data_IF_999028809116
#
_entry.id   IF_999028809116
#
_cell.length_a   1.000
_cell.length_b   1.000
_cell.length_c   1.000
_cell.angle_alpha   90.00
_cell.angle_beta   90.00
_cell.angle_gamma   90.00
#
_symmetry.space_group_name_H-M   'P 1'
#
loop_
_entity.id
_entity.type
_entity.pdbx_description
1 polymer ?
#
# COMPACT_ATOMS: atom_id res chain seq x y z
N UNK A 1 23.65 8.81 10.51
CA UNK A 1 22.47 8.50 9.89
C UNK A 1 22.09 6.82 9.87
N UNK A 2 20.95 6.73 9.97
CA UNK A 2 20.80 5.50 10.52
C UNK A 2 20.04 5.20 8.53
N UNK A 3 20.74 4.54 8.11
CA UNK A 3 20.26 3.97 6.61
C UNK A 3 19.33 2.76 7.01
N UNK A 4 18.08 2.85 6.26
CA UNK A 4 16.83 2.03 6.63
C UNK A 4 17.26 1.43 4.84
N UNK A 5 17.97 0.34 5.39
CA UNK A 5 18.76 -0.78 4.29
C UNK A 5 17.23 -1.17 2.63
N UNK A 6 15.94 -1.44 3.38
CA UNK A 6 14.98 -1.47 2.70
C UNK A 6 14.52 -0.68 1.96
N UNK A 7 15.43 0.91 1.96
CA UNK A 7 15.25 1.72 0.84
C UNK A 7 16.07 1.65 -0.20
N UNK A 8 16.90 1.16 -0.30
CA UNK A 8 18.02 1.08 -1.19
C UNK A 8 17.57 0.47 -2.22
N UNK A 9 17.67 0.75 -3.90
CA UNK A 9 17.68 0.77 -5.05
C UNK A 9 17.94 -0.90 -4.96
N UNK A 10 17.03 -1.02 -5.96
CA UNK A 10 16.34 -2.68 -6.21
C UNK A 10 16.88 -3.55 -7.78
N UNK A 11 18.69 -3.91 -7.36
CA UNK A 11 18.78 -4.29 -8.63
C UNK A 11 17.86 -5.33 -9.84
N UNK A 12 18.32 -5.12 -10.59
CA UNK A 12 17.64 -5.91 -11.79
C UNK A 12 16.49 -6.11 -11.84
N UNK A 13 15.71 -5.18 -11.08
CA UNK A 13 13.86 -4.48 -11.00
C UNK A 13 13.53 -5.29 -12.75
N UNK A 14 12.42 -5.93 -12.43
CA UNK A 14 11.21 -6.27 -13.62
C UNK A 14 9.91 -5.61 -12.84
N UNK A 15 9.38 -5.27 -13.86
CA UNK A 15 7.67 -4.50 -13.93
C UNK A 15 6.75 -5.74 -13.86
N UNK A 16 7.10 -6.99 -14.45
CA UNK A 16 6.31 -8.21 -14.28
C UNK A 16 6.05 -8.51 -13.23
N UNK A 17 7.26 -8.59 -12.42
CA UNK A 17 7.03 -8.72 -11.02
C UNK A 17 6.72 -8.08 -9.92
N UNK A 18 6.67 -7.23 -10.13
CA UNK A 18 5.85 -5.66 -9.69
C UNK A 18 4.44 -5.79 -9.63
N UNK A 19 4.23 -5.76 -10.93
CA UNK A 19 2.67 -5.81 -11.47
C UNK A 19 2.21 -7.39 -10.69
N UNK A 20 2.86 -8.26 -10.68
CA UNK A 20 2.08 -9.73 -10.00
C UNK A 20 2.04 -9.20 -8.98
N UNK A 21 3.17 -8.70 -7.95
CA UNK A 21 3.10 -8.51 -6.64
C UNK A 21 1.96 -7.03 -6.09
N UNK A 22 1.90 -6.39 -7.48
CA UNK A 22 0.51 -5.21 -7.44
C UNK A 22 -0.62 -6.20 -7.06
N UNK A 23 -0.87 -7.11 -7.69
CA UNK A 23 -2.08 -7.90 -7.85
C UNK A 23 -2.69 -8.38 -6.03
N UNK A 24 -1.28 -9.01 -5.87
CA UNK A 24 -1.31 -9.93 -4.69
C UNK A 24 -1.25 -8.95 -3.57
N UNK A 25 -1.08 -7.53 -3.39
CA UNK A 25 -0.55 -6.66 -2.52
C UNK A 25 -2.41 -6.21 -2.60
N UNK A 26 -3.02 -6.20 -3.49
CA UNK A 26 -4.43 -5.69 -3.55
C UNK A 26 -5.48 -6.22 -2.89
N UNK A 27 -5.07 -7.19 -3.38
CA UNK A 27 -5.72 -8.63 -2.72
C UNK A 27 -5.48 -8.45 -1.21
N UNK A 28 -4.26 -8.74 -0.73
CA UNK A 28 -4.57 -8.76 0.85
C UNK A 28 -5.03 -7.51 1.18
N UNK A 29 -4.74 -6.32 0.56
CA UNK A 29 -5.95 -4.76 1.08
C UNK A 29 -7.11 -5.10 0.75
N UNK A 30 -7.79 -5.14 0.02
CA UNK A 30 -9.01 -5.98 0.35
C UNK A 30 -9.21 -6.96 1.90
N UNK A 31 -8.82 -7.86 1.65
CA UNK A 31 -8.95 -8.83 2.85
C UNK A 31 -8.77 -7.92 4.17
N UNK A 32 -7.29 -7.38 4.00
CA UNK A 32 -7.72 -6.51 5.63
C UNK A 32 -8.75 -5.36 6.00
N UNK A 33 -9.23 -4.68 4.48
CA UNK A 33 -9.95 -4.07 4.59
C UNK A 33 -11.40 -4.21 5.62
N UNK A 34 -11.15 -5.37 4.96
CA UNK A 34 -12.94 -6.01 5.34
C UNK A 34 -13.23 -6.03 6.58
N UNK A 35 -11.49 -7.26 7.23
CA UNK A 35 -11.60 -7.08 8.90
C UNK A 35 -11.48 -5.70 9.55
N UNK A 36 -11.26 -4.43 9.13
CA UNK A 36 -11.15 -3.41 9.37
C UNK A 36 -12.79 -2.74 9.83
N UNK A 37 -13.72 -3.04 8.44
CA UNK A 37 -14.69 -2.66 8.74
C UNK A 37 -15.40 -3.38 9.21
N UNK A 38 -15.21 -4.40 9.85
CA UNK A 38 -15.98 -5.32 11.04
C UNK A 38 -15.86 -4.59 12.52
N UNK A 39 -14.57 -3.61 12.57
CA UNK A 39 -14.44 -2.74 14.17
C UNK A 39 -15.60 -1.83 14.30
N UNK A 40 -15.97 -1.39 15.75
CA UNK A 40 -17.07 -1.32 16.26
C UNK A 40 -16.48 0.36 15.88
N UNK A 41 -15.41 0.64 15.96
CA UNK A 41 -15.06 2.08 16.32
C UNK A 41 -14.58 2.95 15.09
N UNK A 42 -14.59 2.33 13.99
CA UNK A 42 -14.54 3.09 12.36
C UNK A 42 -15.46 2.83 12.07
N UNK A 43 -15.53 3.16 10.67
CA UNK A 43 -16.60 3.38 9.73
C UNK A 43 -15.54 3.66 7.92
N UNK A 44 -16.06 3.21 6.86
CA UNK A 44 -15.88 3.39 5.61
C UNK A 44 -16.27 4.58 5.18
N UNK A 45 -15.45 5.74 4.76
CA UNK A 45 -15.72 6.88 3.82
C UNK A 45 -15.92 6.09 2.18
N UNK A 46 -14.38 5.68 2.04
CA UNK A 46 -13.85 5.70 1.22
C UNK A 46 -13.30 4.34 0.98
N UNK A 47 -13.28 3.33 -0.62
CA UNK A 47 -13.18 2.26 -0.93
C UNK A 47 -12.09 2.41 -2.19
N UNK A 48 -11.09 1.97 -2.83
CA UNK A 48 -10.00 1.13 -3.52
C UNK A 48 -11.54 1.16 -4.75
N UNK A 49 -11.54 2.05 -5.85
CA UNK A 49 -12.96 1.37 -6.69
C UNK A 49 -12.24 1.95 -8.42
N UNK A 50 -12.30 1.12 -8.86
CA UNK A 50 -11.54 1.07 -9.75
C UNK A 50 -9.75 0.35 -10.69
N UNK A 51 -9.25 -0.04 -11.13
CA UNK A 51 -8.07 -0.60 -11.55
C UNK A 51 -7.13 0.58 -11.55
N UNK A 52 -5.54 -0.27 -11.41
CA UNK A 52 -4.62 0.56 -10.34
C UNK A 52 -4.61 1.11 -12.33
N UNK A 53 -3.82 2.52 -12.07
CA UNK A 53 -2.78 3.19 -13.43
C UNK A 53 -1.42 3.10 -13.19
N UNK A 54 -1.13 2.44 -14.35
CA UNK A 54 0.80 2.26 -14.43
C UNK A 54 0.65 4.01 -14.47
N UNK A 55 1.87 4.23 -14.04
CA UNK A 55 2.75 5.78 -14.19
C UNK A 55 4.16 5.48 -14.02
N UNK A 56 4.71 5.19 -15.76
CA UNK A 56 6.20 4.71 -15.75
C UNK A 56 6.71 6.07 -15.42
N UNK A 57 6.34 7.13 -15.50
CA UNK A 57 7.36 8.67 -15.11
C UNK A 57 7.42 8.92 -13.69
N UNK A 58 7.29 8.15 -12.82
CA UNK A 58 7.11 8.13 -11.38
C UNK A 58 7.69 6.52 -10.79
N UNK A 59 8.81 5.94 -11.81
CA UNK A 59 9.50 5.05 -11.43
C UNK A 59 10.76 5.58 -10.88
N UNK A 60 11.12 4.85 -9.71
CA UNK A 60 12.67 5.08 -8.95
C UNK A 60 12.56 3.94 -8.37
N UNK A 61 14.03 4.24 -8.74
CA UNK A 61 15.12 2.96 -8.03
C UNK A 61 14.80 1.34 -7.92
N UNK A 62 14.39 1.18 -9.15
CA UNK A 62 13.57 -0.62 -9.05
C UNK A 62 12.07 -0.72 -8.37
N UNK A 63 11.69 0.00 -8.12
CA UNK A 63 10.24 0.61 -7.89
C UNK A 63 9.36 0.98 -9.20
N UNK A 64 8.33 0.02 -9.49
CA UNK A 64 7.14 0.61 -10.45
C UNK A 64 5.92 1.08 -9.90
N UNK A 65 6.01 2.58 -10.76
CA UNK A 65 4.53 2.97 -10.12
C UNK A 65 3.40 2.53 -10.42
N UNK A 66 2.04 2.48 -9.72
CA UNK A 66 0.54 2.85 -9.97
C UNK A 66 -0.13 3.70 -9.15
N UNK A 67 -1.34 4.70 -9.70
CA UNK A 67 -2.10 5.35 -8.86
C UNK A 67 -3.44 4.17 -8.54
N UNK A 68 -3.59 4.15 -7.49
CA UNK A 68 -5.01 3.45 -7.13
C UNK A 68 -6.30 4.26 -6.74
N UNK A 69 -7.49 4.24 -7.42
CA UNK A 69 -8.01 4.98 -7.44
C UNK A 69 -9.12 4.55 -6.49
N UNK A 70 -9.54 5.87 -5.56
CA UNK A 70 -10.34 5.70 -4.32
C UNK A 70 -11.92 6.29 -4.79
N UNK A 71 -12.92 5.86 -4.43
CA UNK A 71 -14.31 6.31 -4.54
C UNK A 71 -14.72 7.33 -4.57
N UNK A 72 -14.34 8.24 -3.45
CA UNK A 72 -14.24 9.94 -3.29
C UNK A 72 -13.17 10.74 -4.04
N UNK A 73 -12.53 10.05 -5.06
CA UNK A 73 -12.25 10.78 -6.31
C UNK A 73 -10.84 10.79 -5.93
N UNK A 74 -10.11 10.86 -4.27
CA UNK A 74 -8.43 10.70 -4.58
C UNK A 74 -7.64 9.28 -5.36
N UNK A 75 -6.82 9.78 -5.37
CA UNK A 75 -5.36 8.72 -5.92
C UNK A 75 -4.84 8.28 -4.63
N UNK A 76 -4.09 7.38 -4.41
CA UNK A 76 -2.58 6.69 -3.38
C UNK A 76 -2.06 6.53 -4.92
N UNK A 77 -0.59 6.97 -4.82
CA UNK A 77 0.60 6.19 -5.10
C UNK A 77 1.24 5.21 -4.58
N UNK A 78 1.31 3.96 -5.53
CA UNK A 78 1.98 3.34 -5.01
C UNK A 78 3.47 3.02 -5.64
N UNK A 79 4.76 2.87 -5.03
CA UNK A 79 5.60 2.45 -5.77
C UNK A 79 6.15 0.76 -5.37
N UNK A 80 5.58 -0.06 -6.17
CA UNK A 80 6.59 -1.68 -5.99
C UNK A 80 7.83 -2.15 -6.29
N UNK A 81 8.18 -2.46 -5.37
CA UNK A 81 9.71 -3.42 -5.96
C UNK A 81 9.50 -4.22 -7.21
N UNK A 82 10.37 -4.20 -7.92
CA UNK A 82 10.33 -5.23 -9.39
C UNK A 82 11.23 -6.57 -8.74
N UNK A 83 10.68 -7.31 -7.90
CA UNK A 83 11.12 -8.19 -7.31
C UNK A 83 10.36 -9.80 -6.85
N UNK A 84 10.98 -10.73 -6.49
CA UNK A 84 10.06 -11.86 -6.21
C UNK A 84 9.29 -10.99 -4.89
N UNK A 85 7.80 -11.78 -4.79
CA UNK A 85 6.93 -11.77 -3.92
C UNK A 85 7.55 -11.96 -2.43
N UNK A 86 8.67 -13.20 -2.75
CA UNK A 86 8.62 -13.73 -1.63
C UNK A 86 10.08 -12.89 -0.60
N UNK A 87 10.58 -12.17 -1.84
CA UNK A 87 11.27 -11.03 -1.41
C UNK A 87 11.08 -9.51 -0.25
N UNK A 88 9.42 -9.29 -1.03
CA UNK A 88 9.51 -8.54 -0.42
C UNK A 88 8.57 -8.61 0.70
N UNK A 89 8.32 -9.74 1.26
CA UNK A 89 7.24 -10.51 2.09
C UNK A 89 8.32 -10.96 3.19
N UNK A 90 9.67 -10.78 3.31
CA UNK A 90 10.42 -11.02 4.36
C UNK A 90 10.34 -10.30 5.28
N UNK A 91 11.12 -11.27 6.70
CA UNK A 91 11.01 -10.47 8.12
C UNK A 91 12.66 -9.80 8.36
N UNK A 92 13.19 -9.52 6.97
CA UNK A 92 14.55 -9.21 7.49
C UNK A 92 14.30 -7.83 6.82
N UNK A 93 15.27 -6.73 7.46
CA UNK A 93 15.71 -5.35 7.45
C UNK A 93 16.13 -4.84 5.88
N UNK A 94 16.82 -5.92 5.30
CA UNK A 94 16.72 -6.03 4.18
C UNK A 94 15.92 -5.72 3.32
N UNK A 95 14.35 -6.46 3.54
CA UNK A 95 13.36 -6.89 2.20
C UNK A 95 12.77 -5.35 1.80
N UNK A 96 12.49 -5.00 0.54
CA UNK A 96 12.61 -3.94 0.07
C UNK A 96 11.05 -3.35 0.07
N UNK A 97 11.43 -2.35 0.68
CA UNK A 97 10.43 -1.37 1.19
C UNK A 97 9.28 -1.04 -0.42
N UNK A 98 8.21 -1.24 -0.04
CA UNK A 98 7.30 -0.82 -1.08
C UNK A 98 7.07 0.89 -0.61
N UNK A 99 6.33 1.70 -1.66
CA UNK A 99 6.12 3.25 -1.23
C UNK A 99 4.63 3.09 -1.29
N UNK A 100 4.12 4.10 -0.49
CA UNK A 100 2.24 4.21 -0.27
C UNK A 100 2.15 5.68 0.24
N UNK A 101 1.64 6.58 -1.41
CA UNK A 101 1.59 7.46 -0.80
C UNK A 101 2.80 8.54 -0.40
N UNK A 102 3.92 8.09 -0.50
CA UNK A 102 5.33 8.95 -0.46
C UNK A 102 5.91 8.35 1.11
N UNK A 103 5.42 7.35 1.44
CA UNK A 103 5.98 6.90 2.68
C UNK A 103 6.62 5.28 2.64
N UNK A 104 7.84 5.18 2.41
CA UNK A 104 8.42 3.70 2.37
C UNK A 104 7.95 2.75 3.69
N UNK A 105 7.36 1.88 3.37
CA UNK A 105 6.77 0.94 4.43
C UNK A 105 6.88 -0.98 4.25
N UNK A 106 7.59 -1.63 4.73
CA UNK A 106 7.38 -2.98 4.62
C UNK A 106 6.20 -3.50 4.48
N UNK A 107 5.88 -4.92 3.57
CA UNK A 107 4.83 -5.15 3.12
C UNK A 107 3.52 -5.57 4.37
N UNK A 108 4.15 -5.79 5.13
CA UNK A 108 2.50 -5.83 6.38
C UNK A 108 2.11 -4.74 6.79
N UNK A 109 3.12 -3.59 6.88
CA UNK A 109 2.80 -2.51 7.18
C UNK A 109 2.18 -1.43 6.21
N UNK A 110 2.44 -1.63 5.02
CA UNK A 110 1.73 -0.93 3.47
C UNK A 110 0.37 -1.66 3.53
N UNK A 111 -0.07 -3.24 3.21
CA UNK A 111 -1.32 -3.93 3.57
C UNK A 111 -2.24 -2.91 4.48
N UNK A 112 -1.80 -2.51 5.65
CA UNK A 112 -2.03 -1.99 6.74
C UNK A 112 -2.70 -0.56 6.40
N UNK A 113 -1.76 0.49 6.20
CA UNK A 113 -1.92 1.77 5.44
C UNK A 113 -2.45 1.74 4.36
N UNK A 114 -3.52 1.14 3.53
CA UNK A 114 -3.38 1.18 2.33
C UNK A 114 -4.88 0.90 3.03
N UNK A 115 -5.40 -0.49 3.53
CA UNK A 115 -6.79 -0.86 3.97
C UNK A 115 -7.28 -0.07 4.79
N UNK A 116 -6.66 1.12 5.76
CA UNK A 116 -6.92 2.19 6.39
C UNK A 116 -7.40 2.97 5.36
N UNK A 117 -6.93 3.59 4.72
CA UNK A 117 -7.06 4.27 3.94
C UNK A 117 -8.77 4.22 3.43
N UNK A 118 -9.33 5.68 3.73
CA UNK A 118 -10.90 5.54 3.90
C UNK A 118 -11.52 5.55 5.55
N UNK A 119 -10.72 5.17 5.95
CA UNK A 119 -11.70 4.71 7.70
C UNK A 119 -11.73 6.15 8.18
N UNK A 120 -12.38 6.68 8.61
CA UNK A 120 -12.63 7.37 9.81
C UNK A 120 -12.93 6.51 11.05
N UNK A 121 -12.86 7.12 12.45
CA UNK A 121 -13.17 7.12 13.60
C UNK A 121 -14.77 7.64 13.17
N UNK A 122 -15.31 7.20 14.06
CA UNK A 122 -17.07 7.22 14.55
C UNK A 122 -16.68 8.52 15.80
N UNK A 123 -17.38 9.78 14.72
CA UNK A 123 -17.55 10.60 15.97
C UNK A 123 -18.10 10.50 17.42
N UNK A 124 -17.51 10.85 18.84
CA UNK A 124 -17.64 10.06 19.65
C UNK A 124 -19.58 10.94 20.10
N UNK A 125 -20.26 9.76 20.29
CA UNK A 125 -21.58 9.82 20.52
C UNK A 125 -21.86 10.42 21.86
N UNK A 126 -20.82 11.34 22.53
CA UNK A 126 -20.90 11.60 24.26
C UNK A 126 -21.28 13.45 24.31
N UNK A 127 -21.48 13.64 23.14
CA UNK A 127 -21.85 15.16 23.14
C UNK A 127 -23.77 15.61 23.31
N UNK A 128 -24.57 14.45 23.50
CA UNK A 128 -26.06 14.44 23.05
C UNK A 128 -26.53 13.79 24.85
N UNK A 129 -26.24 14.40 26.02
CA UNK A 129 -27.27 14.02 27.04
C UNK A 129 -27.07 15.32 27.52
#
# INVERSE_FOLDING_TARGET
MIINPGTQPVPDAREDLAAAALETFLAAVRERAAELEQAPIRYREARIDGEPVRVSEADQEGRFAWDVPFSDGRRVRLLIPGVELAAMQGLSAAAPCLWVGGEAVWWSDAVGLLAGEGMRLKPDQSAER
#
